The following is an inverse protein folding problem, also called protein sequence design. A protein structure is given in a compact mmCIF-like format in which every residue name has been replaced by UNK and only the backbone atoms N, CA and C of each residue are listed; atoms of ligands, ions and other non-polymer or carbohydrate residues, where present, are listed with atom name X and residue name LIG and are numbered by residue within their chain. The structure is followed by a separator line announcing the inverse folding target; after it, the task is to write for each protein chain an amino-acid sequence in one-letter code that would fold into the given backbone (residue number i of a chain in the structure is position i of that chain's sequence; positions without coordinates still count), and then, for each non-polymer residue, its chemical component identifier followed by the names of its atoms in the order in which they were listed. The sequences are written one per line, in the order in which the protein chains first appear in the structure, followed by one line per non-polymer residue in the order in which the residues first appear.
data_IF_929440717930
#
_entry.id   IF_929440717930
#
_cell.length_a   1.000
_cell.length_b   1.000
_cell.length_c   1.000
_cell.angle_alpha   90.00
_cell.angle_beta   90.00
_cell.angle_gamma   90.00
#
_symmetry.space_group_name_H-M   'P 1'
#
loop_
_entity.id
_entity.type
_entity.pdbx_description
1 polymer ?
#
# COMPACT_ATOMS: atom_id res chain seq x y z
N UNK A 1 8.24 -1.10 15.19
CA UNK A 1 9.13 -0.42 15.12
C UNK A 1 9.13 0.06 13.77
N UNK A 2 8.77 -0.04 12.63
CA UNK A 2 8.91 -0.15 11.27
C UNK A 2 7.39 1.30 11.13
N UNK A 3 5.91 0.24 11.64
CA UNK A 3 4.69 0.51 11.69
C UNK A 3 4.32 1.68 12.44
N UNK A 4 5.32 1.60 13.75
CA UNK A 4 4.99 2.76 14.88
C UNK A 4 5.55 4.08 14.20
N UNK A 5 6.63 3.85 13.80
CA UNK A 5 7.44 5.01 13.48
C UNK A 5 6.57 5.45 12.03
N UNK A 6 5.92 4.76 11.09
CA UNK A 6 5.27 5.30 9.75
C UNK A 6 3.77 6.07 10.40
N UNK A 7 3.18 5.39 11.19
CA UNK A 7 2.03 5.98 12.00
C UNK A 7 2.30 7.63 13.01
N UNK A 8 3.61 7.90 13.47
CA UNK A 8 3.97 8.74 13.89
C UNK A 8 4.07 10.20 12.51
N UNK A 9 4.52 9.11 11.72
CA UNK A 9 5.37 10.38 10.60
C UNK A 9 4.57 10.98 9.76
N UNK A 10 4.37 12.73 9.40
CA UNK A 10 3.57 13.31 8.57
C UNK A 10 4.33 13.63 7.26
N UNK A 11 3.81 13.56 6.38
CA UNK A 11 4.06 13.57 4.68
C UNK A 11 4.98 12.36 3.88
N UNK A 12 6.27 12.70 3.43
CA UNK A 12 6.61 11.67 2.75
C UNK A 12 7.17 10.52 3.73
N UNK A 13 7.02 9.54 3.62
CA UNK A 13 7.95 8.30 3.98
C UNK A 13 8.53 7.78 3.19
N UNK A 14 10.18 7.97 3.37
CA UNK A 14 11.16 7.37 3.23
C UNK A 14 12.14 6.63 4.46
N UNK A 15 13.10 6.15 4.04
CA UNK A 15 13.71 5.47 4.72
C UNK A 15 14.80 6.66 4.93
N UNK A 16 14.80 7.99 4.82
CA UNK A 16 15.72 9.02 5.49
C UNK A 16 14.88 9.67 6.01
N UNK A 17 13.49 9.59 6.19
CA UNK A 17 12.92 10.16 7.07
C UNK A 17 12.42 9.44 8.09
N UNK A 18 12.34 7.93 7.81
CA UNK A 18 12.38 7.23 8.92
C UNK A 18 13.16 7.38 9.71
N UNK A 19 14.44 7.06 9.34
CA UNK A 19 15.31 7.42 10.04
C UNK A 19 15.74 8.58 11.31
N UNK A 20 15.18 10.34 10.19
CA UNK A 20 15.05 11.16 11.13
C UNK A 20 14.60 11.15 11.97
N UNK A 21 13.15 10.80 11.99
CA UNK A 21 12.32 11.17 13.34
C UNK A 21 12.42 9.55 14.54
N UNK A 22 13.48 9.23 14.07
CA UNK A 22 13.53 7.45 15.53
C UNK A 22 15.18 7.51 15.65
N UNK A 23 15.24 6.83 16.40
CA UNK A 23 16.83 6.05 16.95
C UNK A 23 17.28 5.15 16.00
N UNK A 24 16.72 4.71 15.03
CA UNK A 24 16.48 3.59 13.67
C UNK A 24 17.53 4.39 12.52
N UNK A 25 18.46 3.40 12.07
CA UNK A 25 19.29 3.47 10.94
C UNK A 25 18.47 3.19 9.75
N UNK A 26 18.57 3.68 8.36
CA UNK A 26 17.91 3.85 7.59
C UNK A 26 18.54 2.27 6.87
N UNK A 27 19.33 2.13 7.12
CA UNK A 27 19.59 0.24 7.16
C UNK A 27 19.07 -0.55 7.36
N UNK A 28 19.03 -0.16 8.85
CA UNK A 28 17.54 -1.02 9.64
C UNK A 28 16.17 -0.81 8.70
N UNK A 29 15.74 -0.05 8.51
CA UNK A 29 14.83 0.15 7.96
C UNK A 29 14.37 -0.46 6.47
N UNK A 30 15.71 -0.19 5.87
CA UNK A 30 15.71 -1.09 4.20
C UNK A 30 15.55 -2.86 5.03
N UNK A 31 16.24 -3.18 5.97
CA UNK A 31 16.43 -4.27 6.13
C UNK A 31 15.11 -4.71 6.85
N UNK A 32 14.53 -3.95 7.82
CA UNK A 32 13.00 -4.69 8.13
C UNK A 32 12.12 -4.69 6.96
N UNK A 33 12.03 -3.52 6.19
CA UNK A 33 11.31 -3.53 4.85
C UNK A 33 11.44 -5.04 3.61
N UNK A 34 12.78 -5.35 3.98
CA UNK A 34 12.68 -6.71 3.01
C UNK A 34 12.45 -7.94 3.91
N UNK A 35 11.82 -7.98 5.07
CA UNK A 35 10.79 -9.07 5.80
C UNK A 35 9.34 -9.22 5.44
N UNK A 36 9.60 -10.39 4.85
CA UNK A 36 7.64 -10.90 4.39
C UNK A 36 6.67 -10.28 5.28
N UNK A 37 5.99 -9.47 5.52
CA UNK A 37 4.39 -9.42 6.47
C UNK A 37 3.12 -9.82 5.93
N UNK A 38 2.50 -10.07 6.28
CA UNK A 38 1.17 -10.40 5.81
C UNK A 38 0.20 -9.74 5.95
N UNK A 39 -0.03 -8.73 5.73
CA UNK A 39 -0.44 -7.30 5.09
C UNK A 39 -2.09 -7.90 5.61
N UNK A 40 -2.78 -8.35 5.03
CA UNK A 40 -3.89 -8.84 4.60
C UNK A 40 -4.49 -9.79 6.06
N UNK A 41 -3.54 -10.68 6.45
CA UNK A 41 -3.66 -10.89 7.94
C UNK A 41 -3.50 -9.81 8.65
N UNK A 42 -2.66 -8.72 9.20
CA UNK A 42 -2.38 -7.77 9.96
C UNK A 42 -3.48 -6.34 9.66
N UNK A 43 -4.46 -6.45 8.48
CA UNK A 43 -5.54 -5.72 8.40
C UNK A 43 -6.76 -6.39 9.02
N UNK A 44 -6.84 -7.60 8.55
CA UNK A 44 -8.07 -8.29 8.94
C UNK A 44 -8.29 -8.07 10.33
N UNK A 45 -6.92 -8.58 11.21
CA UNK A 45 -7.19 -8.37 12.65
C UNK A 45 -7.25 -7.08 12.92
N UNK A 46 -6.85 -6.03 12.99
CA UNK A 46 -7.14 -5.04 13.03
C UNK A 46 -8.89 -3.81 12.84
N UNK A 47 -9.24 -4.40 11.64
CA UNK A 47 -10.34 -4.05 11.08
C UNK A 47 -11.25 -4.71 11.98
N UNK A 48 -11.14 -6.44 12.67
CA UNK A 48 -12.27 -6.93 13.59
C UNK A 48 -11.80 -6.34 15.17
N UNK A 49 -10.84 -5.77 15.13
CA UNK A 49 -10.70 -4.73 16.75
C UNK A 49 -11.72 -3.34 16.45
N UNK A 50 -11.85 -2.85 15.26
CA UNK A 50 -11.90 -1.26 14.41
C UNK A 50 -13.72 -1.26 14.44
N UNK A 51 -14.06 -2.21 13.74
CA UNK A 51 -15.27 -2.52 13.66
C UNK A 51 -16.14 -3.51 14.11
N UNK A 52 -17.35 -3.15 14.83
CA UNK A 52 -18.39 -4.19 15.64
C UNK A 52 -18.77 -5.40 14.37
N UNK A 53 -18.68 -6.40 15.69
CA UNK A 53 -19.37 -7.86 14.55
C UNK A 53 -21.00 -7.60 14.15
N UNK A 54 -21.56 -6.40 14.73
CA UNK A 54 -22.88 -6.19 14.25
C UNK A 54 -22.86 -4.96 13.64
N UNK A 55 -22.09 -4.27 13.62
CA UNK A 55 -22.06 -3.21 12.23
C UNK A 55 -22.51 -3.63 10.72
N UNK A 56 -23.28 -2.75 9.68
CA UNK A 56 -23.44 -3.30 8.55
C UNK A 56 -22.04 -2.86 7.79
N UNK A 57 -21.35 -3.95 7.34
CA UNK A 57 -20.22 -3.76 6.35
C UNK A 57 -20.80 -4.23 5.00
N UNK A 58 -19.67 -3.20 4.01
CA UNK A 58 -19.77 -3.97 2.41
C UNK A 58 -18.05 -3.67 2.42
N UNK A 59 -18.10 -4.61 0.95
CA UNK A 59 -16.76 -4.60 0.40
C UNK A 59 -16.55 -3.32 -0.69
N UNK A 60 -15.36 -2.67 -0.98
CA UNK A 60 -15.16 -1.73 -1.88
C UNK A 60 -14.02 -2.36 -2.27
N UNK A 61 -13.58 -2.22 -3.87
CA UNK A 61 -13.02 -2.53 -4.55
C UNK A 61 -12.68 -1.06 -5.78
N UNK A 62 -11.55 -0.71 -5.71
CA UNK A 62 -10.88 0.28 -6.74
C UNK A 62 -9.69 0.18 -6.97
N UNK A 63 -9.59 0.37 -8.46
CA UNK A 63 -8.05 0.44 -9.20
C UNK A 63 -7.56 1.93 -9.23
N UNK A 64 -5.95 2.24 -8.85
CA UNK A 64 -5.88 3.35 -9.07
C UNK A 64 -4.58 3.25 -10.28
N UNK A 65 -4.24 4.08 -11.07
CA UNK A 65 -3.03 4.40 -11.98
C UNK A 65 -1.84 5.37 -10.86
N UNK A 66 -0.61 4.56 -10.96
CA UNK A 66 0.57 5.32 -10.48
C UNK A 66 1.41 5.43 -11.56
N UNK A 67 1.72 7.12 -11.98
CA UNK A 67 2.97 7.23 -13.15
C UNK A 67 4.29 6.30 -12.61
N UNK A 68 4.47 6.31 -13.47
CA UNK A 68 6.08 5.85 -13.22
C UNK A 68 7.01 5.80 -15.00
N UNK A 69 8.25 6.38 -14.94
CA UNK A 69 9.40 6.55 -16.25
C UNK A 69 9.99 5.40 -15.79
N UNK A 70 10.01 4.49 -15.25
CA UNK A 70 11.69 3.83 -15.11
C UNK A 70 11.36 2.82 -15.26
N UNK A 71 12.32 1.59 -15.43
CA UNK A 71 12.53 0.78 -16.61
C UNK A 71 13.01 -0.59 -15.36
N UNK A 72 13.26 0.18 -13.70
CA UNK A 72 13.84 -1.07 -12.62
C UNK A 72 12.81 -1.09 -12.10
N UNK A 73 11.17 -0.61 -12.00
CA UNK A 73 9.99 -1.08 -11.14
C UNK A 73 9.09 -2.26 -11.83
N UNK A 74 9.19 -3.01 -11.38
CA UNK A 74 8.29 -4.26 -12.24
C UNK A 74 6.99 -4.08 -12.08
N UNK A 75 6.88 -4.70 -13.36
CA UNK A 75 5.19 -4.58 -13.93
C UNK A 75 4.52 -3.28 -14.32
N UNK A 76 5.88 -2.57 -14.58
CA UNK A 76 5.29 -1.33 -15.43
C UNK A 76 4.43 -1.51 -16.98
N UNK A 77 3.80 -1.11 -17.29
CA UNK A 77 2.78 -1.50 -18.22
C UNK A 77 2.22 -0.48 -18.66
N UNK A 78 0.88 -0.55 -19.60
CA UNK A 78 0.17 0.55 -20.18
C UNK A 78 -1.24 0.14 -19.28
N UNK A 79 -1.58 1.13 -18.60
CA UNK A 79 -2.71 1.22 -17.74
C UNK A 79 -3.92 1.86 -17.88
N UNK A 80 -4.88 1.94 -17.41
CA UNK A 80 -5.83 3.36 -17.64
C UNK A 80 -5.61 4.87 -16.65
N UNK A 81 -5.72 5.75 -17.80
CA UNK A 81 -5.15 6.87 -16.54
C UNK A 81 -6.70 7.53 -16.38
N UNK A 82 -7.47 7.34 -15.39
CA UNK A 82 -8.44 8.20 -15.44
C UNK A 82 -8.12 9.81 -15.32
N UNK A 83 -7.02 10.38 -14.99
CA UNK A 83 -7.04 12.05 -15.28
C UNK A 83 -6.91 12.27 -16.71
N UNK A 84 -6.12 11.24 -17.34
CA UNK A 84 -5.82 11.47 -18.84
C UNK A 84 -6.87 11.28 -19.81
N UNK A 85 -7.99 10.28 -19.08
CA UNK A 85 -9.19 9.71 -20.07
C UNK A 85 -8.25 8.76 -21.33
N UNK A 86 -7.07 8.24 -21.07
CA UNK A 86 -6.38 7.12 -21.82
C UNK A 86 -5.61 6.57 -20.75
N UNK A 87 -5.16 4.68 -21.63
CA UNK A 87 -3.97 4.14 -20.90
C UNK A 87 -2.99 5.09 -21.26
N UNK A 88 -2.23 4.91 -20.32
CA UNK A 88 -0.42 6.02 -19.79
C UNK A 88 0.37 4.75 -19.56
N UNK A 89 1.54 5.09 -19.69
CA UNK A 89 2.76 4.09 -19.13
C UNK A 89 2.60 4.18 -17.55
N UNK A 90 2.38 3.34 -16.78
CA UNK A 90 2.69 3.42 -14.86
C UNK A 90 2.50 2.13 -14.50
N UNK A 91 1.75 2.03 -13.40
CA UNK A 91 1.62 0.83 -12.13
C UNK A 91 0.25 0.74 -12.00
N UNK A 92 -0.90 -0.26 -12.27
CA UNK A 92 -1.93 -0.21 -11.62
C UNK A 92 -2.04 -0.64 -10.32
N UNK A 93 -2.76 -0.57 -9.00
CA UNK A 93 -2.80 -0.85 -8.03
C UNK A 93 -4.32 -1.11 -7.67
N UNK A 94 -4.39 -2.41 -7.19
CA UNK A 94 -6.34 -2.70 -6.85
C UNK A 94 -5.94 -2.81 -5.40
N UNK A 95 -7.07 -1.65 -4.95
CA UNK A 95 -7.26 -2.10 -3.47
C UNK A 95 -8.77 -2.69 -3.09
N UNK A 96 -8.48 -3.57 -2.17
CA UNK A 96 -9.62 -3.82 -1.40
C UNK A 96 -9.89 -3.39 -0.38
N UNK A 97 -10.97 -3.13 0.23
CA UNK A 97 -11.47 -2.49 1.11
C UNK A 97 -12.91 -2.92 2.30
N UNK A 98 -12.90 -3.08 3.30
CA UNK A 98 -14.31 -3.06 4.32
C UNK A 98 -14.03 -1.84 4.58
N UNK A 99 -16.45 -1.92 4.43
CA UNK A 99 -16.28 -0.32 4.61
C UNK A 99 -17.85 -0.48 5.81
N UNK A 100 -17.66 0.24 7.03
CA UNK A 100 -18.40 0.21 8.35
C UNK A 100 -19.51 1.32 7.26
N UNK A 101 -20.49 0.95 7.04
CA UNK A 101 -21.58 2.10 6.42
C UNK A 101 -21.92 2.52 7.36
N UNK A 102 -22.75 2.40 8.63
CA UNK A 102 -23.13 3.34 9.66
C UNK A 102 -22.03 4.16 10.34
N UNK A 103 -21.17 3.78 10.53
CA UNK A 103 -19.86 4.86 10.71
C UNK A 103 -19.27 5.72 9.32
N UNK A 104 -19.56 5.43 8.02
CA UNK A 104 -19.16 5.77 6.71
C UNK A 104 -17.70 5.60 6.89
N UNK A 105 -17.28 4.49 7.52
CA UNK A 105 -15.69 4.67 7.18
C UNK A 105 -15.11 3.35 6.69
N UNK A 106 -13.90 4.09 5.41
CA UNK A 106 -13.44 2.68 4.89
C UNK A 106 -12.12 2.13 5.75
N UNK A 107 -11.85 0.64 5.85
CA UNK A 107 -10.88 0.35 6.41
C UNK A 107 -9.88 -0.49 5.09
N UNK A 108 -8.78 -0.12 4.85
CA UNK A 108 -8.07 -0.98 3.77
C UNK A 108 -7.53 -2.43 4.08
N UNK A 109 -8.02 -3.39 3.03
CA UNK A 109 -8.26 -5.06 3.75
C UNK A 109 -6.87 -5.50 3.18
N UNK A 110 -6.29 -4.60 1.80
CA UNK A 110 -5.68 -5.27 0.63
C UNK A 110 -5.06 -4.36 -0.36
N UNK A 111 -4.32 -4.29 -0.43
CA UNK A 111 -3.26 -3.43 -1.86
C UNK A 111 -2.56 -4.11 -2.67
N UNK A 112 -2.88 -4.39 -3.54
CA UNK A 112 -1.61 -5.27 -4.27
C UNK A 112 -1.55 -4.59 -5.98
N UNK A 113 -0.61 -5.01 -6.34
CA UNK A 113 0.12 -4.55 -7.86
C UNK A 113 -0.60 -5.55 -8.67
N UNK A 114 -1.38 -4.78 -9.80
CA UNK A 114 -2.03 -5.43 -10.78
C UNK A 114 -0.47 -6.32 -11.62
N UNK A 115 -0.40 -7.74 -11.86
CA UNK A 115 1.00 -7.80 -12.41
C UNK A 115 0.80 -7.79 -14.01
N UNK A 116 1.93 -7.40 -14.84
CA UNK A 116 2.17 -7.66 -16.07
C UNK A 116 2.18 -8.36 -16.46
N UNK A 117 1.06 -8.09 -18.00
CA UNK A 117 0.83 -9.66 -18.81
C UNK A 117 2.20 -10.75 -19.37
N UNK A 118 3.17 -10.16 -19.46
CA UNK A 118 4.76 -10.62 -19.70
C UNK A 118 5.55 -10.73 -18.74
N UNK A 119 5.33 -11.33 -17.29
CA UNK A 119 6.19 -11.08 -16.51
C UNK A 119 7.64 -11.84 -16.83
N UNK A 120 8.70 -11.44 -16.53
CA UNK A 120 10.10 -11.87 -16.09
C UNK A 120 9.81 -13.32 -15.21
N UNK A 121 10.64 -13.60 -15.23
CA UNK A 121 10.88 -15.36 -14.56
C UNK A 121 10.20 -15.56 -12.86
N UNK A 122 9.71 -16.30 -12.52
CA UNK A 122 8.96 -16.19 -11.50
C UNK A 122 9.63 -16.02 -9.97
N UNK A 123 11.07 -16.52 -10.04
CA UNK A 123 11.55 -16.06 -8.97
C UNK A 123 12.00 -14.29 -8.59
N UNK A 124 11.84 -13.96 -10.03
CA UNK A 124 12.45 -12.55 -9.78
C UNK A 124 10.91 -11.67 -9.39
N UNK A 125 9.64 -12.13 -9.93
CA UNK A 125 8.79 -11.82 -9.55
C UNK A 125 8.26 -11.78 -7.76
N UNK A 126 8.18 -12.80 -7.59
CA UNK A 126 7.69 -13.06 -6.22
C UNK A 126 8.86 -11.78 -5.03
N UNK A 127 10.16 -11.63 -5.40
CA UNK A 127 10.83 -11.02 -4.45
C UNK A 127 10.10 -9.40 -4.93
N UNK A 128 10.04 -9.01 -6.00
CA UNK A 128 9.75 -7.77 -6.74
C UNK A 128 8.61 -7.25 -5.94
N UNK A 129 7.42 -8.24 -6.27
CA UNK A 129 6.17 -7.85 -6.17
C UNK A 129 5.56 -7.42 -4.47
N UNK A 130 6.60 -8.74 -3.85
CA UNK A 130 6.65 -8.38 -2.20
C UNK A 130 7.21 -7.20 -1.62
N UNK A 131 7.74 -6.76 -2.45
CA UNK A 131 8.62 -5.12 -1.97
C UNK A 131 7.87 -4.41 -2.53
N UNK A 132 7.25 -4.17 -3.47
CA UNK A 132 6.29 -3.32 -4.32
C UNK A 132 5.37 -3.82 -3.61
N UNK A 133 4.29 -4.35 -3.00
CA UNK A 133 3.20 -4.29 -1.88
C UNK A 133 3.12 -3.87 -0.96
N UNK A 134 4.40 -4.13 -0.25
CA UNK A 134 4.37 -3.73 1.19
C UNK A 134 5.25 -2.26 0.46
N UNK A 135 5.57 -1.37 -0.21
CA UNK A 135 5.41 0.14 -0.80
C UNK A 135 4.02 1.18 -0.60
N UNK A 136 3.08 0.20 -1.45
CA UNK A 136 1.80 0.45 -1.38
C UNK A 136 0.57 0.91 -0.12
N UNK A 137 0.96 -0.65 0.19
CA UNK A 137 0.47 -0.20 1.68
C UNK A 137 0.48 0.56 2.76
N UNK A 138 2.25 0.76 2.81
CA UNK A 138 3.17 1.80 3.36
C UNK A 138 2.09 3.57 3.16
N UNK A 139 1.96 3.76 1.40
CA UNK A 139 1.69 4.84 1.13
C UNK A 139 -0.05 4.77 1.83
N UNK A 140 -0.95 3.81 1.87
CA UNK A 140 -2.30 3.69 2.31
C UNK A 140 -2.38 3.95 3.65
N UNK A 141 -1.31 3.63 4.91
CA UNK A 141 -1.46 3.90 5.88
C UNK A 141 -1.00 5.68 6.11
N UNK A 142 0.08 6.06 5.21
CA UNK A 142 0.51 7.60 5.38
C UNK A 142 -0.99 7.86 4.93
N UNK A 143 -1.56 8.39 4.16
CA UNK A 143 -2.84 8.71 3.33
C UNK A 143 -3.99 9.06 4.61
N UNK A 144 -4.04 7.60 5.25
CA UNK A 144 -5.18 7.47 6.37
C UNK A 144 -4.31 8.85 7.47
N UNK A 145 -3.65 8.76 8.09
CA UNK A 145 -2.76 9.22 8.61
C UNK A 145 -3.24 11.18 8.60
N UNK A 146 -2.52 11.54 7.60
CA UNK A 146 -3.33 12.62 7.08
C UNK A 146 -4.48 13.12 6.76
N UNK A 147 -5.43 12.12 6.38
CA UNK A 147 -6.80 12.28 6.28
C UNK A 147 -7.88 12.63 7.90
N UNK A 148 -6.66 11.60 9.01
CA UNK A 148 -7.51 11.82 10.71
C UNK A 148 -6.95 12.87 11.07
N UNK A 149 -6.00 14.08 10.50
CA UNK A 149 -5.55 15.53 11.06
C UNK A 149 -6.38 16.67 10.58
N UNK A 150 -7.32 16.53 9.56
CA UNK A 150 -7.95 17.56 9.21
C UNK A 150 -9.66 17.16 9.36
#
# INVERSE_FOLDING_TARGET
MLFSTILVLYGKVNFTNLSRYSQISERSYRQQFQKSFNFIKGNADLIEQAIPATARQIIATDCSFVPKSGKATYGVEHFYNGCAGRAEKGLEISVLAIVDVDAKQGYTLSVQQTPPTNPKSETTRLRLENRQNLNFQISTYCDRINLLSS
#
